data_IF_784425896534
#
_entry.id   IF_784425896534
#
_cell.length_a   1.000
_cell.length_b   1.000
_cell.length_c   1.000
_cell.angle_alpha   90.00
_cell.angle_beta   90.00
_cell.angle_gamma   90.00
#
_symmetry.space_group_name_H-M   'P 1'
#
loop_
_entity.id
_entity.type
_entity.pdbx_description
1 polymer ?
#
# COMPACT_ATOMS: atom_id res chain seq x y z
N UNK A 1 3.42 -3.21 -23.97
CA UNK A 1 2.40 -3.64 -22.65
C UNK A 1 2.84 -2.26 -21.78
N UNK A 2 1.58 -1.64 -21.41
CA UNK A 2 2.28 -0.79 -20.63
C UNK A 2 2.34 -1.57 -19.51
N UNK A 3 3.20 -1.52 -18.24
CA UNK A 3 3.70 -1.85 -17.08
C UNK A 3 2.18 -1.36 -16.32
N UNK A 4 2.01 -1.72 -15.53
CA UNK A 4 0.58 -1.33 -13.66
C UNK A 4 1.47 -0.62 -13.29
N UNK A 5 1.10 0.73 -13.36
CA UNK A 5 1.56 1.79 -12.57
C UNK A 5 1.14 1.22 -10.90
N UNK A 6 2.45 1.68 -10.47
CA UNK A 6 2.67 0.90 -9.40
C UNK A 6 2.05 2.22 -8.08
N UNK A 7 1.80 1.98 -7.09
CA UNK A 7 1.53 2.91 -5.80
C UNK A 7 2.24 3.70 -5.45
N UNK A 8 3.53 3.11 -5.42
CA UNK A 8 4.88 4.23 -5.34
C UNK A 8 4.44 5.30 -6.48
N UNK A 9 4.28 4.96 -7.62
CA UNK A 9 4.81 6.09 -8.85
C UNK A 9 3.67 6.89 -8.90
N UNK A 10 2.84 6.47 -7.82
CA UNK A 10 1.48 8.03 -8.10
C UNK A 10 2.17 9.17 -6.43
N UNK A 11 1.57 10.50 -6.89
CA UNK A 11 1.47 11.07 -5.63
C UNK A 11 0.49 10.49 -4.59
N UNK A 12 0.16 10.94 -3.74
CA UNK A 12 -0.53 11.20 -2.52
C UNK A 12 -2.15 11.43 -2.58
N UNK A 13 -2.38 12.20 -3.70
CA UNK A 13 -3.59 12.75 -3.94
C UNK A 13 -4.27 11.53 -4.71
N UNK A 14 -3.33 10.50 -5.50
CA UNK A 14 -3.84 10.42 -6.43
C UNK A 14 -3.68 8.41 -6.03
N UNK A 15 -2.84 8.32 -4.91
CA UNK A 15 -3.70 7.40 -3.71
C UNK A 15 -4.83 6.97 -3.45
N UNK A 16 -5.04 8.24 -2.59
CA UNK A 16 -6.02 8.63 -1.99
C UNK A 16 -7.13 8.33 -2.82
N UNK A 17 -7.41 8.83 -4.06
CA UNK A 17 -8.58 8.84 -4.97
C UNK A 17 -8.78 7.94 -5.24
N UNK A 18 -7.53 6.37 -5.29
CA UNK A 18 -7.62 5.16 -6.12
C UNK A 18 -8.15 4.53 -4.56
N UNK A 19 -7.65 4.72 -3.85
CA UNK A 19 -8.06 3.93 -2.67
C UNK A 19 -9.37 4.45 -2.16
N UNK A 20 -9.52 5.68 -1.71
CA UNK A 20 -12.16 5.69 -2.01
C UNK A 20 -12.38 5.27 -3.43
N UNK A 21 -11.99 5.24 -4.55
CA UNK A 21 -12.82 4.70 -5.23
C UNK A 21 -13.01 3.03 -5.09
N UNK A 22 -11.92 2.63 -4.30
CA UNK A 22 -12.30 1.20 -3.86
C UNK A 22 -13.11 0.76 -2.52
N UNK A 23 -13.95 2.38 -2.03
CA UNK A 23 -14.11 2.73 -0.90
C UNK A 23 -13.37 2.76 0.28
N UNK A 24 -12.07 3.13 0.45
CA UNK A 24 -11.06 3.44 1.36
C UNK A 24 -11.38 4.92 1.82
N UNK A 25 -11.63 5.17 3.20
CA UNK A 25 -11.52 6.74 3.77
C UNK A 25 -10.65 6.88 4.23
N UNK A 26 -9.34 6.86 3.56
CA UNK A 26 -8.52 7.08 3.72
C UNK A 26 -8.28 8.74 3.81
N UNK A 27 -7.58 9.60 4.92
CA UNK A 27 -7.15 10.76 4.68
C UNK A 27 -5.62 10.87 3.78
N UNK A 28 -5.53 12.04 2.93
CA UNK A 28 -4.23 12.42 2.73
C UNK A 28 -3.10 12.14 3.48
N UNK A 29 -2.85 12.33 4.88
CA UNK A 29 -1.73 12.15 5.70
C UNK A 29 -1.94 10.50 5.56
N UNK A 30 -2.69 9.91 5.77
CA UNK A 30 -2.55 8.28 5.89
C UNK A 30 -2.03 7.47 4.85
N UNK A 31 -2.67 8.31 3.55
CA UNK A 31 -2.32 7.96 2.23
C UNK A 31 -0.85 8.23 1.72
N UNK A 32 -0.15 9.36 2.43
CA UNK A 32 0.95 9.64 2.38
C UNK A 32 2.04 8.43 3.31
N UNK A 33 1.51 8.44 4.25
CA UNK A 33 2.06 7.53 5.46
C UNK A 33 2.10 6.09 4.33
N UNK A 34 0.85 5.40 3.80
CA UNK A 34 0.99 4.19 3.31
C UNK A 34 2.09 3.90 2.06
N UNK A 35 2.28 5.13 1.26
CA UNK A 35 3.57 5.11 0.11
C UNK A 35 5.05 5.36 0.99
N UNK A 36 4.73 6.12 2.10
CA UNK A 36 6.59 6.01 2.57
C UNK A 36 6.57 4.66 3.00
N UNK A 37 5.59 3.90 3.90
CA UNK A 37 5.82 2.79 3.86
C UNK A 37 6.41 1.27 3.02
N UNK A 38 5.36 1.54 1.86
CA UNK A 38 5.81 0.61 0.82
C UNK A 38 6.95 1.05 0.29
N UNK A 39 7.77 2.31 -0.02
CA UNK A 39 9.28 2.82 -0.19
C UNK A 39 10.17 2.27 0.61
N UNK A 40 9.63 2.62 1.98
CA UNK A 40 10.82 1.91 3.27
C UNK A 40 10.80 0.32 3.56
N UNK A 41 9.61 -0.49 2.83
CA UNK A 41 9.44 -1.44 2.49
C UNK A 41 10.66 -2.13 1.31
N UNK A 42 10.61 -1.15 0.89
CA UNK A 42 11.17 -1.60 -0.82
C UNK A 42 10.43 -2.19 -1.55
N UNK A 43 9.17 -1.82 -1.28
CA UNK A 43 8.23 -1.83 -2.68
C UNK A 43 7.00 -2.71 -2.36
N UNK A 44 6.20 -2.55 -3.34
CA UNK A 44 4.41 -3.25 -2.77
C UNK A 44 4.49 -4.86 -2.51
N UNK A 45 5.44 -5.42 -3.41
CA UNK A 45 5.58 -6.96 -3.22
C UNK A 45 6.39 -7.17 -1.44
N UNK A 46 7.29 -6.79 -1.10
CA UNK A 46 8.04 -7.28 -0.19
C UNK A 46 6.64 -6.59 1.37
N UNK A 47 6.00 -5.38 0.67
CA UNK A 47 4.39 -5.01 1.82
C UNK A 47 3.47 -5.98 1.77
N UNK A 48 3.08 -6.80 0.32
CA UNK A 48 2.51 -8.14 0.92
C UNK A 48 2.72 -9.04 1.24
N UNK A 49 4.42 -9.46 1.10
CA UNK A 49 5.22 -10.53 1.41
C UNK A 49 5.04 -10.12 3.62
N UNK A 50 5.21 -9.07 4.10
CA UNK A 50 5.37 -8.68 5.32
C UNK A 50 3.80 -9.64 5.94
N UNK A 51 2.89 -8.79 5.21
CA UNK A 51 1.45 -9.06 5.92
C UNK A 51 0.84 -10.51 5.67
N UNK A 52 1.54 -11.34 4.81
CA UNK A 52 1.17 -12.61 4.71
C UNK A 52 1.54 -13.33 5.89
N UNK A 53 3.48 -13.16 6.52
CA UNK A 53 3.74 -13.57 7.41
C UNK A 53 3.46 -13.03 8.54
N UNK A 54 2.40 -11.97 8.96
CA UNK A 54 2.15 -11.34 9.82
C UNK A 54 0.79 -12.33 10.47
N UNK A 55 0.02 -12.32 8.78
CA UNK A 55 -1.50 -13.33 9.26
C UNK A 55 -0.58 -14.83 9.66
N UNK A 56 0.48 -15.50 9.08
CA UNK A 56 0.61 -16.58 9.33
C UNK A 56 1.25 -17.08 11.09
N UNK A 57 2.01 -15.38 11.46
CA UNK A 57 1.89 -15.76 13.06
C UNK A 57 0.55 -15.67 13.80
N UNK A 58 -0.38 -14.83 13.69
CA UNK A 58 -1.52 -14.52 14.35
C UNK A 58 -2.14 -15.75 14.37
N UNK A 59 -2.37 -16.75 13.56
CA UNK A 59 -2.84 -18.07 13.10
C UNK A 59 -2.17 -19.15 14.03
N UNK A 60 -0.54 -18.82 14.31
CA UNK A 60 0.21 -20.05 15.44
C UNK A 60 -0.03 -19.62 16.41
N UNK A 61 -0.41 -18.03 17.08
CA UNK A 61 -0.27 -17.89 18.35
C UNK A 61 -1.76 -18.25 19.11
#
# INVERSE_FOLDING_TARGET
MDDPIEIQDLDTHEIRELLSAEGSELNEQQAAALKEFIEEIGGMENALAALAMLDELEEAA
#
